data_IF_403622335223
#
_entry.id   IF_403622335223
#
_cell.length_a   1.000
_cell.length_b   1.000
_cell.length_c   1.000
_cell.angle_alpha   90.00
_cell.angle_beta   90.00
_cell.angle_gamma   90.00
#
_symmetry.space_group_name_H-M   'P 1'
#
loop_
_entity.id
_entity.type
_entity.pdbx_description
1 polymer ?
#
# COMPACT_ATOMS: atom_id res chain seq x y z
N UNK A 1 70.89 18.92 -48.27
CA UNK A 1 70.43 17.56 -47.50
C UNK A 1 69.76 18.26 -46.00
N UNK A 2 68.82 17.69 -45.41
CA UNK A 2 68.40 16.45 -45.55
C UNK A 2 66.67 16.19 -45.23
N UNK A 3 66.30 15.66 -45.26
CA UNK A 3 64.40 15.98 -44.80
C UNK A 3 64.39 14.00 -43.45
N UNK A 4 64.47 14.70 -42.42
CA UNK A 4 64.95 13.71 -41.38
C UNK A 4 63.15 12.55 -41.48
N UNK A 5 62.40 12.06 -42.13
CA UNK A 5 61.44 11.51 -42.18
C UNK A 5 61.32 10.36 -41.14
N UNK A 6 60.89 10.78 -39.29
CA UNK A 6 61.38 9.86 -38.56
C UNK A 6 60.10 9.41 -38.12
N UNK A 7 59.66 8.13 -38.55
CA UNK A 7 58.99 6.94 -37.70
C UNK A 7 57.80 7.35 -36.70
N UNK A 8 56.26 7.92 -37.36
CA UNK A 8 55.55 7.90 -36.36
C UNK A 8 54.64 6.33 -36.41
N UNK A 9 54.91 5.47 -37.46
CA UNK A 9 54.13 4.44 -37.55
C UNK A 9 53.64 3.45 -36.42
N UNK A 10 54.55 3.02 -35.58
CA UNK A 10 54.67 2.10 -34.52
C UNK A 10 54.48 1.90 -33.49
N UNK A 11 53.58 3.28 -32.69
CA UNK A 11 53.40 3.33 -31.18
C UNK A 11 51.69 2.51 -31.32
N UNK A 12 51.31 2.60 -32.62
CA UNK A 12 49.73 1.89 -31.70
C UNK A 12 49.95 0.25 -32.22
N UNK A 13 51.30 -0.39 -32.89
CA UNK A 13 51.55 -1.65 -32.72
C UNK A 13 51.76 -2.47 -31.23
N UNK A 14 52.92 -1.50 -30.97
CA UNK A 14 53.06 -1.48 -29.29
C UNK A 14 52.14 -1.48 -28.30
N UNK A 15 51.05 -0.41 -28.29
CA UNK A 15 49.90 -0.49 -27.54
C UNK A 15 49.31 -2.02 -27.58
N UNK A 16 49.33 -2.05 -29.04
CA UNK A 16 48.13 -3.80 -29.14
C UNK A 16 48.82 -4.68 -28.51
N UNK A 17 50.04 -4.94 -28.64
CA UNK A 17 50.85 -5.82 -28.15
C UNK A 17 50.69 -6.41 -26.85
N UNK A 18 50.78 -4.76 -26.12
CA UNK A 18 51.07 -4.84 -24.67
C UNK A 18 49.27 -5.53 -24.10
N UNK A 19 48.56 -5.35 -25.22
CA UNK A 19 47.03 -5.41 -25.01
C UNK A 19 46.19 -6.89 -24.93
N UNK A 20 47.38 -7.24 -25.64
CA UNK A 20 47.62 -8.83 -26.57
C UNK A 20 47.09 -9.80 -25.60
N UNK A 21 47.23 -9.95 -24.50
CA UNK A 21 47.09 -11.27 -23.56
C UNK A 21 46.00 -10.71 -22.48
N UNK A 22 45.48 -9.34 -22.60
CA UNK A 22 44.40 -8.65 -22.16
C UNK A 22 43.14 -8.77 -23.03
N UNK A 23 43.59 -8.98 -24.25
CA UNK A 23 42.30 -9.09 -25.40
C UNK A 23 40.85 -9.95 -24.82
N UNK A 24 41.22 -11.31 -24.55
CA UNK A 24 40.02 -12.06 -23.90
C UNK A 24 39.69 -11.33 -22.62
N UNK A 25 40.25 -11.01 -21.87
CA UNK A 25 39.75 -9.94 -20.34
C UNK A 25 38.39 -8.44 -21.01
N UNK A 26 39.19 -8.33 -22.16
CA UNK A 26 37.95 -6.82 -22.87
C UNK A 26 36.83 -7.50 -23.56
N UNK A 27 37.02 -8.44 -23.97
CA UNK A 27 35.88 -9.22 -24.58
C UNK A 27 34.88 -9.65 -23.56
N UNK A 28 35.49 -10.28 -22.59
CA UNK A 28 34.91 -10.40 -21.35
C UNK A 28 33.84 -9.73 -20.20
N UNK A 29 34.23 -8.57 -20.33
CA UNK A 29 34.21 -7.36 -19.77
C UNK A 29 32.77 -6.46 -19.93
N UNK A 30 32.38 -6.65 -20.67
CA UNK A 30 30.94 -6.17 -21.19
C UNK A 30 29.91 -7.33 -20.79
N UNK A 31 30.08 -8.38 -21.03
CA UNK A 31 28.80 -10.04 -21.00
C UNK A 31 29.17 -9.83 -18.90
N UNK A 32 30.74 -9.80 -18.29
CA UNK A 32 30.76 -9.73 -16.81
C UNK A 32 29.81 -8.41 -16.22
N UNK A 33 30.00 -6.99 -16.91
CA UNK A 33 28.67 -5.94 -16.66
C UNK A 33 27.51 -6.40 -16.94
N UNK A 34 27.08 -6.97 -17.81
CA UNK A 34 25.97 -7.49 -18.13
C UNK A 34 24.78 -8.20 -17.15
N UNK A 35 25.50 -9.13 -17.03
CA UNK A 35 25.71 -10.47 -15.87
C UNK A 35 25.12 -9.80 -14.47
N UNK A 36 26.09 -8.56 -13.97
CA UNK A 36 25.90 -8.42 -12.79
C UNK A 36 25.07 -7.33 -12.55
N UNK A 37 24.86 -6.40 -13.64
CA UNK A 37 23.42 -5.15 -13.77
C UNK A 37 22.10 -5.78 -13.70
N UNK A 38 22.09 -7.12 -14.68
CA UNK A 38 20.69 -7.91 -14.63
C UNK A 38 20.48 -8.45 -12.79
N UNK A 39 21.79 -9.00 -12.23
CA UNK A 39 21.36 -9.85 -11.03
C UNK A 39 21.29 -8.47 -10.30
N UNK A 40 21.78 -7.30 -10.18
CA UNK A 40 21.72 -6.40 -9.35
C UNK A 40 20.42 -5.78 -9.53
N UNK A 41 19.57 -5.48 -10.68
CA UNK A 41 18.19 -5.23 -10.84
C UNK A 41 17.49 -6.16 -10.82
N UNK A 42 17.53 -7.15 -10.75
CA UNK A 42 16.71 -8.18 -9.81
C UNK A 42 16.59 -8.34 -8.75
N UNK A 43 17.44 -8.46 -8.17
CA UNK A 43 17.52 -8.32 -7.02
C UNK A 43 16.96 -7.17 -6.15
N UNK A 44 17.18 -6.12 -6.75
CA UNK A 44 15.92 -4.86 -6.36
C UNK A 44 15.08 -4.77 -6.95
N UNK A 45 14.59 -5.23 -7.81
CA UNK A 45 13.40 -5.59 -7.96
C UNK A 45 12.33 -6.45 -7.30
N UNK A 46 13.18 -7.68 -6.89
CA UNK A 46 12.50 -8.56 -6.28
C UNK A 46 12.02 -8.01 -4.84
N UNK A 47 13.15 -7.22 -4.13
CA UNK A 47 12.89 -6.46 -2.51
C UNK A 47 11.87 -5.60 -2.96
N UNK A 48 11.69 -4.64 -4.11
CA UNK A 48 10.74 -3.60 -4.30
C UNK A 48 9.64 -4.41 -4.08
N UNK A 49 9.40 -5.43 -4.92
CA UNK A 49 7.98 -6.24 -5.40
C UNK A 49 7.66 -6.87 -4.07
N UNK A 50 8.37 -7.13 -3.23
CA UNK A 50 7.97 -7.28 -1.76
C UNK A 50 7.36 -6.52 -1.18
N UNK A 51 8.19 -5.08 -1.07
CA UNK A 51 7.73 -4.13 -0.60
C UNK A 51 6.66 -3.41 -0.85
N UNK A 52 5.89 -3.35 -2.01
CA UNK A 52 5.00 -3.23 -2.81
C UNK A 52 3.65 -3.83 -2.52
N UNK A 53 3.77 -5.30 -2.20
CA UNK A 53 3.02 -6.41 -2.47
C UNK A 53 2.41 -6.26 -0.50
N UNK A 54 3.33 -6.11 0.44
CA UNK A 54 3.37 -5.94 1.88
C UNK A 54 2.26 -5.01 1.94
N UNK A 55 2.73 -3.71 1.22
CA UNK A 55 2.19 -2.53 1.52
C UNK A 55 0.79 -2.37 0.73
N UNK A 56 0.12 -3.22 -0.47
CA UNK A 56 -0.96 -2.98 -0.77
C UNK A 56 -1.82 -4.11 0.16
N UNK A 57 -1.28 -5.07 0.42
CA UNK A 57 -2.06 -5.87 1.48
C UNK A 57 -2.44 -4.90 3.04
N UNK A 58 -1.61 -4.26 3.27
CA UNK A 58 -2.03 -3.16 4.18
C UNK A 58 -3.44 -2.23 3.85
N UNK A 59 -2.82 -1.85 2.51
CA UNK A 59 -3.70 -0.47 1.76
C UNK A 59 -5.45 -1.14 2.01
N UNK A 60 -5.58 -2.66 1.60
CA UNK A 60 -6.57 -3.44 1.35
C UNK A 60 -7.33 -3.47 2.55
N UNK A 61 -6.44 -3.74 3.54
CA UNK A 61 -6.94 -4.04 5.09
C UNK A 61 -7.44 -2.83 5.67
N UNK A 62 -6.89 -1.82 5.43
CA UNK A 62 -7.26 -0.52 5.77
C UNK A 62 -8.67 -0.22 5.45
N UNK A 63 -8.54 0.09 3.95
CA UNK A 63 -9.68 -0.17 3.08
C UNK A 63 -10.97 -0.62 3.48
N UNK A 64 -11.31 -2.12 3.90
CA UNK A 64 -11.70 -3.10 4.49
C UNK A 64 -12.56 -2.46 6.16
N UNK A 65 -11.68 -1.81 6.75
CA UNK A 65 -11.68 -1.55 8.05
C UNK A 65 -12.48 -0.15 8.03
N UNK A 66 -12.10 0.64 6.84
CA UNK A 66 -12.66 1.92 6.58
C UNK A 66 -14.23 1.74 6.05
N UNK A 67 -14.62 0.85 5.63
CA UNK A 67 -15.77 0.53 4.93
C UNK A 67 -16.42 0.17 5.67
N UNK A 68 -16.23 -1.24 6.75
CA UNK A 68 -17.03 -1.59 7.92
C UNK A 68 -17.48 -0.22 8.68
N UNK A 69 -15.98 0.97 9.20
CA UNK A 69 -16.62 1.93 10.12
C UNK A 69 -17.26 2.66 9.70
N UNK A 70 -17.79 2.96 8.17
CA UNK A 70 -18.75 3.69 7.59
C UNK A 70 -19.87 2.59 7.82
N UNK A 71 -20.02 1.45 7.23
CA UNK A 71 -21.51 0.78 8.04
C UNK A 71 -21.58 1.00 9.43
N UNK A 72 -20.58 0.64 10.23
CA UNK A 72 -20.74 1.16 11.86
C UNK A 72 -21.26 2.26 12.10
N UNK A 73 -20.97 3.63 11.49
CA UNK A 73 -21.23 4.69 11.41
C UNK A 73 -23.03 4.41 11.17
N UNK A 74 -23.02 4.07 9.88
CA UNK A 74 -24.66 4.49 9.58
C UNK A 74 -25.38 3.63 10.42
N UNK A 75 -25.15 2.61 10.88
CA UNK A 75 -25.50 1.70 11.29
C UNK A 75 -26.22 2.18 12.99
N UNK A 76 -25.02 2.72 13.92
CA UNK A 76 -25.20 3.37 14.52
C UNK A 76 -26.09 4.62 14.51
N UNK A 77 -26.01 5.47 14.32
CA UNK A 77 -26.54 6.85 13.54
C UNK A 77 -27.92 6.36 13.06
N UNK A 78 -28.14 5.53 12.34
CA UNK A 78 -29.45 4.70 12.06
C UNK A 78 -30.72 3.84 13.22
N UNK A 79 -29.87 3.19 13.88
CA UNK A 79 -30.44 2.69 15.02
C UNK A 79 -30.75 3.95 16.00
N UNK A 80 -29.89 5.22 16.59
CA UNK A 80 -30.71 6.12 17.36
C UNK A 80 -31.65 6.70 16.86
N UNK A 81 -31.24 7.03 15.22
CA UNK A 81 -32.79 7.39 14.87
C UNK A 81 -33.73 6.60 14.52
N UNK A 82 -33.54 5.89 14.45
CA UNK A 82 -34.90 4.48 14.61
C UNK A 82 -35.41 4.62 16.39
N UNK A 83 -34.66 3.89 16.67
CA UNK A 83 -34.76 4.46 18.12
C UNK A 83 -35.99 5.47 18.52
N UNK A 84 -35.10 6.70 18.47
CA UNK A 84 -35.80 7.70 18.67
C UNK A 84 -37.45 8.20 17.86
N UNK A 85 -37.03 8.24 16.44
CA UNK A 85 -38.79 7.73 15.55
C UNK A 85 -39.58 6.64 16.25
N UNK A 86 -38.63 5.39 16.81
CA UNK A 86 -39.73 4.36 17.80
C UNK A 86 -40.27 5.56 18.96
N UNK A 87 -39.77 5.74 19.69
CA UNK A 87 -40.14 6.24 21.00
C UNK A 87 -41.26 7.45 20.68
N UNK A 88 -40.99 8.36 19.26
CA UNK A 88 -41.64 9.67 19.00
C UNK A 88 -43.10 8.83 18.05
N UNK A 89 -42.99 7.65 17.83
CA UNK A 89 -44.06 7.20 17.14
C UNK A 89 -45.22 5.94 17.86
N UNK A 90 -44.39 5.20 18.48
CA UNK A 90 -45.10 4.02 19.06
C UNK A 90 -45.12 4.68 21.03
N UNK A 91 -46.14 4.87 21.82
CA UNK A 91 -45.82 4.48 22.82
C UNK A 91 -45.75 3.57 23.85
N UNK A 92 -46.32 2.27 23.42
CA UNK A 92 -45.47 0.79 23.51
C UNK A 92 -44.82 0.25 22.54
N UNK A 93 -44.18 -0.68 23.34
CA UNK A 93 -43.10 -1.75 22.34
C UNK A 93 -44.22 -2.69 22.55
N UNK A 94 -44.59 -3.22 21.18
CA UNK A 94 -44.95 -4.86 21.64
C UNK A 94 -44.31 -6.03 21.32
N UNK A 95 -43.81 -6.62 22.54
CA UNK A 95 -42.66 -7.80 22.65
C UNK A 95 -43.88 -9.25 22.94
N UNK A 96 -43.31 -9.83 22.42
CA UNK A 96 -44.36 -11.31 22.45
C UNK A 96 -43.00 -12.27 23.50
N UNK A 97 -43.86 -12.60 25.00
CA UNK A 97 -43.24 -13.36 25.40
C UNK A 97 -43.81 -14.77 25.35
N UNK A 98 -43.16 -15.48 24.37
CA UNK A 98 -43.84 -17.13 24.51
C UNK A 98 -45.19 -17.00 23.67
N UNK A 99 -46.49 -17.27 24.53
CA UNK A 99 -47.69 -17.22 23.71
C UNK A 99 -48.36 -15.68 24.47
N UNK A 100 -48.12 -15.10 24.58
CA UNK A 100 -48.39 -13.55 24.88
C UNK A 100 -47.65 -12.50 24.71
N UNK A 101 -48.08 -11.62 24.00
CA UNK A 101 -47.70 -9.63 23.92
C UNK A 101 -48.22 -8.95 24.77
N UNK A 102 -46.74 -8.48 25.33
CA UNK A 102 -46.63 -7.41 26.57
C UNK A 102 -46.38 -6.21 26.11
N UNK A 103 -47.21 -5.14 26.10
CA UNK A 103 -46.82 -3.67 25.77
C UNK A 103 -46.17 -3.08 26.84
N UNK A 104 -44.74 -2.51 26.53
CA UNK A 104 -44.37 -2.04 27.44
C UNK A 104 -44.11 -0.27 27.06
N UNK A 105 -45.06 0.24 28.13
CA UNK A 105 -44.48 1.77 27.92
C UNK A 105 -43.34 2.05 27.73
N UNK A 106 -42.81 2.59 26.58
CA UNK A 106 -41.39 3.62 26.39
C UNK A 106 -41.70 4.99 27.43
N UNK A 107 -40.68 5.34 28.72
CA UNK A 107 -40.48 6.57 28.94
C UNK A 107 -40.44 7.49 27.73
N UNK A 108 -41.09 8.78 28.15
CA UNK A 108 -41.03 10.08 26.93
C UNK A 108 -39.17 10.25 27.15
N UNK A 109 -38.31 10.08 26.16
CA UNK A 109 -37.07 11.23 25.81
C UNK A 109 -37.22 12.36 26.55
N UNK A 110 -36.06 12.14 27.33
CA UNK A 110 -36.20 13.12 28.46
C UNK A 110 -35.51 14.56 27.33
N UNK A 111 -35.71 15.61 27.24
CA UNK A 111 -35.53 16.47 26.48
C UNK A 111 -34.13 17.39 26.76
N UNK A 112 -33.41 16.57 25.46
CA UNK A 112 -32.03 17.62 25.62
C UNK A 112 -31.42 19.43 26.11
N UNK A 113 -31.84 18.99 27.00
CA UNK A 113 -31.68 20.13 28.13
C UNK A 113 -31.83 20.53 29.19
N UNK A 114 -32.04 19.16 30.04
CA UNK A 114 -32.87 19.29 31.52
C UNK A 114 -31.55 18.52 32.70
N UNK A 115 -30.52 18.17 32.05
CA UNK A 115 -29.63 17.77 32.94
C UNK A 115 -28.56 18.58 33.48
N UNK A 116 -28.53 19.95 33.10
CA UNK A 116 -27.42 20.33 34.23
C UNK A 116 -28.43 21.88 34.95
N UNK A 117 -28.92 21.23 35.94
CA UNK A 117 -29.53 22.03 37.55
C UNK A 117 -29.82 20.97 38.56
N UNK A 118 -28.99 20.61 39.22
CA UNK A 118 -29.16 20.24 40.82
C UNK A 118 -27.62 20.34 41.41
#
# INVERSE_FOLDING_TARGET
>A
MGKMKGNIRNIPNQVLGFFSPLKPLVVLFPFLMFFYSIVWQGLAKAKLNRQIHERTSTKEELKRKNDELKIGIVAYTSAERIETLYRRTYQFLPISLGNRTVTIELPPIPEEGQSEKK
#
